data_IF_599244807600
#
_entry.id   IF_599244807600
#
_cell.length_a   1.000
_cell.length_b   1.000
_cell.length_c   1.000
_cell.angle_alpha   90.00
_cell.angle_beta   90.00
_cell.angle_gamma   90.00
#
_symmetry.space_group_name_H-M   'P 1'
#
loop_
_entity.id
_entity.type
_entity.pdbx_description
1 polymer ?
#
# COMPACT_ATOMS: atom_id res chain seq x y z
N UNK A 1 16.51 6.81 15.33
CA UNK A 1 15.91 7.17 13.86
C UNK A 1 14.49 7.46 14.75
N UNK A 2 13.87 8.33 14.17
CA UNK A 2 12.38 8.54 14.58
C UNK A 2 11.48 7.92 13.98
N UNK A 3 10.90 6.64 14.28
CA UNK A 3 9.45 6.30 13.89
C UNK A 3 9.24 7.18 13.30
N UNK A 4 8.29 6.84 12.12
CA UNK A 4 7.30 7.74 11.17
C UNK A 4 6.22 7.79 12.31
N UNK A 5 5.31 9.08 12.35
CA UNK A 5 4.08 9.15 13.11
C UNK A 5 3.00 7.96 12.11
N UNK A 6 3.03 7.05 13.00
CA UNK A 6 1.83 6.00 13.00
C UNK A 6 0.67 6.40 13.63
N UNK A 7 -0.43 6.60 13.41
CA UNK A 7 -1.55 7.38 14.04
C UNK A 7 -2.14 6.82 15.32
N UNK A 8 -1.69 5.31 15.07
CA UNK A 8 -2.13 4.03 15.84
C UNK A 8 -1.34 4.08 17.33
N UNK A 9 0.09 4.37 16.89
CA UNK A 9 0.60 5.03 18.13
C UNK A 9 1.09 6.05 19.19
N UNK A 10 0.40 7.06 18.41
CA UNK A 10 0.07 8.76 19.25
C UNK A 10 -1.01 8.56 20.27
N UNK A 11 -2.17 7.50 19.94
CA UNK A 11 -3.10 8.14 20.52
C UNK A 11 -3.13 6.77 21.87
N UNK A 12 -3.33 7.53 23.05
CA UNK A 12 -3.37 6.71 24.37
C UNK A 12 -4.37 5.57 24.71
N UNK A 13 -5.84 5.91 24.24
CA UNK A 13 -6.93 5.04 23.88
C UNK A 13 -6.56 4.21 23.17
N UNK A 14 -5.36 4.30 22.07
CA UNK A 14 -6.18 3.17 20.59
C UNK A 14 -5.00 2.16 21.35
N UNK A 15 -4.28 2.33 22.63
CA UNK A 15 -3.66 0.79 23.09
C UNK A 15 -4.48 -0.14 23.36
N UNK A 16 -4.42 -1.41 22.88
CA UNK A 16 -4.86 -2.96 22.77
C UNK A 16 -5.80 -3.52 22.45
N UNK A 17 -7.24 -2.48 22.66
CA UNK A 17 -8.83 -3.03 22.51
C UNK A 17 -9.41 -2.86 20.83
N UNK A 18 -8.37 -2.40 20.45
CA UNK A 18 -8.36 -2.22 18.56
C UNK A 18 -7.93 -3.66 18.21
N UNK A 19 -6.99 -4.12 18.74
CA UNK A 19 -5.93 -5.25 18.44
C UNK A 19 -6.31 -6.68 18.47
N UNK A 20 -8.07 -6.89 18.97
CA UNK A 20 -8.82 -7.85 18.67
C UNK A 20 -9.38 -7.58 17.28
N UNK A 21 -8.71 -7.65 16.26
CA UNK A 21 -8.41 -7.65 14.92
C UNK A 21 -9.70 -9.16 14.33
N UNK A 22 -10.96 -9.20 15.24
CA UNK A 22 -11.62 -9.84 14.81
C UNK A 22 -11.66 -9.66 13.08
N UNK A 23 -11.78 -10.45 12.65
CA UNK A 23 -12.00 -10.33 11.43
C UNK A 23 -13.05 -9.69 11.50
N UNK A 24 -13.28 -8.96 10.43
CA UNK A 24 -14.87 -7.82 10.31
C UNK A 24 -15.71 -8.82 9.98
N UNK A 25 -17.17 -9.52 10.91
CA UNK A 25 -18.13 -10.62 10.85
C UNK A 25 -18.19 -10.77 9.15
N UNK A 26 -18.06 -12.10 8.87
CA UNK A 26 -18.12 -12.31 7.65
C UNK A 26 -18.85 -11.66 6.56
N UNK A 27 -20.12 -11.07 6.77
CA UNK A 27 -21.33 -10.69 6.11
C UNK A 27 -21.22 -8.90 5.50
N UNK A 28 -19.80 -8.08 6.26
CA UNK A 28 -19.78 -7.03 5.73
C UNK A 28 -19.16 -7.00 4.08
N UNK A 29 -20.08 -5.86 3.20
CA UNK A 29 -19.82 -6.22 1.70
C UNK A 29 -18.58 -5.45 2.16
N UNK A 30 -17.04 -5.88 0.58
CA UNK A 30 -15.89 -5.09 0.97
C UNK A 30 -16.65 -3.63 0.17
N UNK A 31 -15.52 -2.69 0.85
CA UNK A 31 -15.84 -1.06 0.50
C UNK A 31 -14.81 -1.55 -0.86
N UNK A 32 -14.98 -0.01 -1.15
CA UNK A 32 -14.43 0.35 -3.04
C UNK A 32 -13.08 1.01 -2.49
N UNK A 33 -12.30 0.45 -3.16
CA UNK A 33 -10.92 1.37 -3.13
C UNK A 33 -11.39 2.99 -4.46
N UNK A 34 -10.69 3.66 -3.63
CA UNK A 34 -10.86 5.35 -3.92
C UNK A 34 -10.10 6.03 -4.27
N UNK A 35 -9.72 6.45 -5.47
CA UNK A 35 -8.32 7.26 -5.81
C UNK A 35 -9.02 8.47 -6.35
N UNK A 36 -9.44 9.55 -5.72
CA UNK A 36 -10.05 11.09 -6.08
C UNK A 36 -8.95 11.65 -7.58
N UNK A 37 -9.85 12.58 -8.03
CA UNK A 37 -8.74 13.34 -8.71
C UNK A 37 -7.78 14.03 -8.84
N UNK A 38 -7.00 14.00 -9.25
CA UNK A 38 -5.91 14.56 -9.20
C UNK A 38 -5.92 16.22 -9.07
N UNK A 39 -5.59 16.87 -7.81
CA UNK A 39 -5.63 18.36 -7.46
C UNK A 39 -4.72 19.33 -8.06
N UNK A 40 -3.83 18.43 -8.72
CA UNK A 40 -3.28 20.07 -9.91
C UNK A 40 -3.45 19.95 -10.97
N UNK A 41 -3.73 21.27 -11.47
CA UNK A 41 -3.64 21.24 -12.53
C UNK A 41 -2.68 22.02 -13.55
N UNK A 42 -2.38 21.32 -14.66
CA UNK A 42 -2.67 19.67 -15.08
C UNK A 42 -2.50 18.89 -13.89
N UNK A 43 -3.75 17.65 -14.15
CA UNK A 43 -3.07 16.52 -13.56
C UNK A 43 -1.69 15.90 -13.26
N UNK A 44 -1.28 15.15 -12.52
CA UNK A 44 0.09 14.68 -12.42
C UNK A 44 0.35 13.59 -13.00
N UNK A 45 1.52 13.61 -14.50
CA UNK A 45 1.29 12.22 -15.20
C UNK A 45 1.34 11.07 -14.34
N UNK A 46 1.43 10.99 -13.51
CA UNK A 46 1.54 9.31 -12.70
C UNK A 46 0.50 9.09 -11.72
N UNK A 47 -0.54 10.21 -11.87
CA UNK A 47 -2.03 10.23 -10.63
C UNK A 47 -2.73 8.84 -11.05
N UNK A 48 -2.96 8.84 -12.40
CA UNK A 48 -3.77 7.34 -12.97
C UNK A 48 -2.73 7.41 -14.38
N UNK A 49 -1.62 6.76 -14.14
CA UNK A 49 -1.23 6.64 -15.66
C UNK A 49 -1.43 5.61 -16.50
N UNK A 50 -1.03 5.97 -18.08
CA UNK A 50 -1.95 5.45 -19.17
C UNK A 50 -1.96 3.70 -18.67
N UNK A 51 -2.30 3.09 -19.43
CA UNK A 51 -2.12 1.27 -19.67
C UNK A 51 -1.27 0.74 -20.33
N UNK A 52 -0.24 1.51 -20.91
CA UNK A 52 0.82 0.82 -21.51
C UNK A 52 2.25 1.44 -21.09
N UNK A 53 1.83 2.47 -20.24
CA UNK A 53 3.37 2.80 -19.49
C UNK A 53 3.39 1.80 -18.36
N UNK A 54 5.03 1.19 -18.47
CA UNK A 54 5.45 0.55 -17.74
C UNK A 54 5.55 1.32 -16.59
N UNK A 55 5.59 0.97 -15.02
CA UNK A 55 5.63 1.14 -13.87
C UNK A 55 5.40 0.18 -13.09
N UNK A 56 6.67 0.43 -11.92
CA UNK A 56 6.16 -0.05 -10.69
C UNK A 56 5.35 0.40 -9.91
N UNK A 57 4.70 -0.24 -8.98
CA UNK A 57 3.36 0.29 -8.06
C UNK A 57 3.42 0.10 -6.78
N UNK A 58 3.66 0.76 -5.82
CA UNK A 58 3.03 0.11 -4.52
C UNK A 58 1.92 0.68 -3.86
N UNK A 59 1.52 -0.19 -2.95
CA UNK A 59 0.37 0.46 -2.61
C UNK A 59 0.10 0.00 -1.15
N UNK A 60 -0.12 1.03 -0.12
CA UNK A 60 0.45 0.64 1.59
C UNK A 60 -0.59 1.58 2.38
N UNK A 61 -0.98 0.61 3.02
CA UNK A 61 -2.09 1.21 4.05
C UNK A 61 -2.03 0.83 5.30
N UNK A 62 -2.83 0.80 6.30
CA UNK A 62 -3.63 0.40 8.04
C UNK A 62 -4.02 -1.02 8.32
N UNK A 63 -4.12 -2.30 8.43
CA UNK A 63 -4.50 -3.16 8.32
C UNK A 63 -6.02 -3.49 8.36
N UNK A 64 -6.54 -2.16 9.10
CA UNK A 64 -8.10 -2.19 9.16
C UNK A 64 -8.56 -1.06 8.00
N UNK A 65 -8.27 -0.54 7.18
CA UNK A 65 -8.54 0.12 6.10
C UNK A 65 -8.47 -1.43 4.95
N UNK A 66 -7.75 -2.23 4.94
CA UNK A 66 -7.34 -2.83 4.10
C UNK A 66 -8.63 -4.53 4.12
N UNK A 67 -8.71 -4.30 5.41
CA UNK A 67 -9.50 -5.36 5.92
C UNK A 67 -10.66 -4.80 5.43
N UNK A 68 -11.53 -3.61 5.75
CA UNK A 68 -12.56 -2.85 4.59
C UNK A 68 -12.55 -3.36 3.05
N UNK A 69 -11.63 -3.15 2.80
CA UNK A 69 -11.62 -3.53 1.71
C UNK A 69 -11.76 -5.22 1.13
N UNK A 70 -10.69 -5.97 1.70
CA UNK A 70 -10.60 -7.44 1.70
C UNK A 70 -11.32 -8.22 2.48
N UNK A 71 -12.77 -8.10 3.01
CA UNK A 71 -13.12 -9.04 4.38
C UNK A 71 -12.83 -10.35 4.38
N UNK A 72 -13.12 -10.60 3.27
CA UNK A 72 -12.81 -12.44 3.02
C UNK A 72 -11.34 -12.73 3.04
N UNK A 73 -10.18 -11.99 3.22
CA UNK A 73 -9.07 -12.26 3.08
C UNK A 73 -8.68 -12.45 4.83
N UNK A 74 -7.90 -13.75 4.65
CA UNK A 74 -7.17 -13.60 6.49
C UNK A 74 -5.49 -12.60 6.17
N UNK A 75 -5.68 -11.96 7.28
CA UNK A 75 -4.22 -11.24 7.73
C UNK A 75 -3.75 -11.48 8.64
N UNK A 76 -4.19 -12.70 9.05
CA UNK A 76 -3.51 -13.35 10.39
C UNK A 76 -2.13 -13.66 9.98
N UNK A 77 -0.91 -13.80 10.73
CA UNK A 77 0.14 -14.43 10.29
C UNK A 77 0.51 -15.15 11.57
N UNK A 78 1.31 -16.20 11.38
CA UNK A 78 1.28 -17.45 12.53
C UNK A 78 2.85 -17.40 12.79
N UNK A 79 3.51 -16.86 12.31
CA UNK A 79 5.45 -16.59 12.34
C UNK A 79 5.58 -15.64 11.74
N UNK A 80 6.86 -14.67 11.89
CA UNK A 80 7.62 -13.63 11.39
C UNK A 80 8.45 -14.37 9.80
N UNK A 81 8.33 -15.69 10.06
CA UNK A 81 8.71 -16.30 8.56
C UNK A 81 7.55 -16.71 8.16
N UNK A 82 6.85 -15.99 7.22
CA UNK A 82 5.68 -16.10 6.19
C UNK A 82 6.48 -16.50 4.55
N UNK A 83 5.35 -17.68 3.69
CA UNK A 83 5.75 -17.53 2.35
C UNK A 83 5.15 -16.19 2.13
N UNK A 84 6.17 -15.97 0.75
CA UNK A 84 6.03 -14.64 0.03
C UNK A 84 5.15 -14.81 -1.18
N UNK A 85 4.07 -14.02 -1.65
CA UNK A 85 3.63 -12.76 -0.75
C UNK A 85 2.40 -13.57 0.58
N UNK A 86 1.87 -12.84 1.16
CA UNK A 86 1.01 -12.54 2.15
C UNK A 86 -0.62 -13.56 1.13
N UNK A 87 -1.55 -13.58 1.71
CA UNK A 87 -2.39 -14.02 0.66
C UNK A 87 -3.60 -12.45 0.56
N UNK A 88 -3.43 -11.78 1.42
CA UNK A 88 -3.62 -10.15 0.72
C UNK A 88 -3.22 -9.83 -0.29
N UNK A 89 -2.10 -9.84 -0.33
CA UNK A 89 -1.01 -9.08 -1.44
C UNK A 89 -1.29 -9.18 -2.58
N UNK A 90 -1.62 -10.52 -3.27
CA UNK A 90 -1.92 -10.61 -4.58
C UNK A 90 -3.44 -9.97 -4.76
N UNK A 91 -4.63 -10.31 -3.88
CA UNK A 91 -5.68 -9.82 -4.00
C UNK A 91 -5.43 -7.74 -3.93
N UNK A 92 -4.70 -7.26 -2.71
CA UNK A 92 -4.62 -6.14 -3.01
C UNK A 92 -4.45 -5.65 -4.32
N UNK A 93 -3.19 -5.98 -5.14
CA UNK A 93 -2.44 -6.22 -5.97
C UNK A 93 -3.45 -5.69 -6.96
N UNK A 94 -4.53 -7.29 -7.50
CA UNK A 94 -5.26 -7.06 -8.49
C UNK A 94 -6.98 -5.81 -8.06
N UNK A 95 -6.98 -5.58 -7.09
CA UNK A 95 -8.10 -4.60 -6.51
C UNK A 95 -7.18 -3.25 -7.35
N UNK A 96 -5.79 -2.77 -6.72
CA UNK A 96 -5.28 -1.66 -6.99
C UNK A 96 -5.08 -1.46 -8.64
N UNK A 97 -5.19 -2.68 -8.81
CA UNK A 97 -4.63 -2.71 -10.66
C UNK A 97 -5.99 -2.75 -11.82
N UNK A 98 -7.17 -2.75 -10.93
CA UNK A 98 -8.37 -2.77 -11.75
C UNK A 98 -8.53 -0.73 -11.28
N UNK A 99 -8.62 -0.71 -10.33
CA UNK A 99 -9.29 0.67 -9.85
C UNK A 99 -8.23 1.83 -10.86
N UNK A 100 -6.75 1.33 -10.99
CA UNK A 100 -6.00 2.49 -12.03
C UNK A 100 -6.03 2.35 -13.17
N UNK A 101 -6.55 1.23 -13.84
CA UNK A 101 -6.83 0.95 -15.35
C UNK A 101 -8.05 0.54 -15.86
N UNK A 102 -8.91 0.49 -14.57
CA UNK A 102 -10.21 0.49 -15.39
C UNK A 102 -10.21 -0.45 -15.96
N UNK A 103 -9.78 -1.98 -15.65
CA UNK A 103 -9.74 -2.88 -16.24
C UNK A 103 -9.15 -3.92 -15.55
N UNK A 104 -9.58 -5.72 -15.74
CA UNK A 104 -9.03 -6.92 -15.22
C UNK A 104 -7.83 -6.83 -15.62
N UNK A 105 -7.16 -7.93 -14.85
CA UNK A 105 -5.79 -8.04 -15.34
C UNK A 105 -6.09 -9.20 -16.25
N UNK A 106 -5.68 -9.04 -17.17
CA UNK A 106 -5.36 -9.71 -18.68
C UNK A 106 -4.02 -11.04 -18.59
N UNK A 107 -4.74 -12.08 -18.30
CA UNK A 107 -3.63 -13.44 -17.76
C UNK A 107 -2.54 -13.56 -19.38
N UNK A 108 -3.29 -13.13 -20.84
CA UNK A 108 -2.50 -13.40 -22.22
C UNK A 108 -1.50 -11.77 -22.33
N UNK A 109 -1.45 -11.09 -21.41
CA UNK A 109 -0.56 -10.16 -21.43
C UNK A 109 0.54 -10.23 -20.74
N UNK A 110 1.75 -10.53 -21.29
CA UNK A 110 2.95 -10.75 -20.36
C UNK A 110 3.26 -9.50 -19.52
N UNK A 111 3.22 -9.51 -18.44
CA UNK A 111 3.80 -8.53 -17.13
C UNK A 111 2.60 -7.91 -17.05
N UNK A 112 1.25 -8.05 -17.69
CA UNK A 112 0.16 -6.87 -16.91
C UNK A 112 0.07 -6.44 -15.45
N UNK A 113 0.76 -7.76 -14.98
CA UNK A 113 0.42 -7.58 -13.27
C UNK A 113 1.35 -8.26 -12.64
N UNK A 114 2.42 -8.24 -12.39
CA UNK A 114 3.46 -8.91 -11.67
C UNK A 114 3.88 -8.84 -10.35
N UNK A 115 3.39 -9.76 -8.72
CA UNK A 115 3.36 -9.25 -8.02
C UNK A 115 5.55 -9.19 -7.38
N UNK A 116 6.01 -8.28 -7.18
CA UNK A 116 7.56 -8.25 -6.83
C UNK A 116 8.27 -8.07 -5.30
N UNK A 117 6.88 -7.84 -4.43
CA UNK A 117 7.36 -7.43 -2.89
C UNK A 117 6.37 -7.07 -2.03
N UNK A 118 6.74 -7.05 -0.80
CA UNK A 118 5.42 -6.89 0.04
C UNK A 118 6.17 -6.00 1.50
N UNK A 119 5.76 -5.22 2.02
CA UNK A 119 5.98 -4.49 3.28
C UNK A 119 5.34 -5.12 4.63
N UNK A 120 5.24 -5.63 6.07
CA UNK A 120 4.98 -5.51 6.90
C UNK A 120 5.32 -5.07 7.77
N UNK A 121 4.18 -4.06 8.05
CA UNK A 121 4.34 -3.07 9.43
C UNK A 121 3.95 -3.76 10.95
N UNK A 122 4.94 -4.56 11.43
CA UNK A 122 4.87 -5.65 12.70
C UNK A 122 4.77 -4.74 13.88
N UNK A 123 3.73 -4.89 14.80
CA UNK A 123 3.36 -4.53 15.96
C UNK A 123 4.22 -4.93 16.92
N UNK A 124 5.54 -4.29 17.62
CA UNK A 124 6.49 -4.43 18.38
C UNK A 124 6.03 -4.89 19.95
N UNK A 125 4.59 -3.86 20.10
CA UNK A 125 3.80 -4.21 21.45
C UNK A 125 2.91 -5.15 21.61
N UNK A 126 2.90 -5.93 20.43
CA UNK A 126 1.88 -6.99 20.48
C UNK A 126 2.10 -7.93 20.91
N UNK A 127 3.54 -8.50 21.22
CA UNK A 127 4.84 -9.64 21.24
C UNK A 127 3.85 -10.39 23.10
N UNK A 128 3.64 -11.19 23.25
CA UNK A 128 3.90 -12.65 21.98
C UNK A 128 3.32 -12.62 20.82
N UNK A 129 2.40 -12.30 20.64
CA UNK A 129 1.65 -12.30 19.76
C UNK A 129 1.99 -11.57 18.08
N UNK A 130 1.90 -12.79 17.58
CA UNK A 130 2.79 -11.98 15.77
C UNK A 130 2.04 -11.08 15.27
N UNK A 131 1.95 -9.77 15.14
CA UNK A 131 0.91 -9.06 14.44
C UNK A 131 1.38 -8.01 13.57
N UNK A 132 0.58 -7.52 12.60
CA UNK A 132 1.13 -6.35 11.68
C UNK A 132 -0.25 -5.52 12.13
N UNK A 133 0.01 -4.47 11.91
CA UNK A 133 -0.94 -3.28 11.60
C UNK A 133 -0.58 -1.99 10.47
N UNK A 134 -0.01 -2.75 10.08
CA UNK A 134 0.36 -2.19 8.66
C UNK A 134 0.78 -3.15 7.28
N UNK A 135 0.12 -2.76 6.00
CA UNK A 135 0.52 -3.87 4.82
C UNK A 135 0.80 -3.22 3.78
N UNK A 136 1.41 -3.50 2.95
CA UNK A 136 2.10 -3.04 1.61
C UNK A 136 2.25 -4.00 0.54
N UNK A 137 1.52 -3.95 -0.73
CA UNK A 137 2.24 -4.94 -1.46
C UNK A 137 2.72 -3.87 -3.01
N UNK A 138 3.72 -4.22 -3.62
CA UNK A 138 4.51 -3.73 -4.72
C UNK A 138 4.52 -4.76 -5.86
N UNK A 139 3.81 -4.57 -7.39
CA UNK A 139 3.97 -4.99 -8.66
C UNK A 139 4.14 -4.35 -9.26
N UNK A 140 4.43 -5.23 -10.80
CA UNK A 140 5.22 -4.02 -11.84
C UNK A 140 3.86 -4.11 -12.95
N UNK A 141 3.58 -3.45 -13.49
CA UNK A 141 2.47 -3.64 -14.93
C UNK A 141 3.90 -3.19 -16.37
N UNK A 142 4.01 -3.85 -17.07
CA UNK A 142 4.79 -4.01 -17.70
C UNK A 142 6.30 -3.38 -18.05
N UNK A 143 6.56 -3.84 -16.41
CA UNK A 143 8.16 -3.06 -16.50
C UNK A 143 8.91 -4.61 -16.81
N UNK A 144 9.91 -4.41 -17.68
CA UNK A 144 10.90 -5.51 -18.36
C UNK A 144 11.73 -5.91 -17.24
N UNK A 145 11.96 -7.11 -17.01
CA UNK A 145 12.05 -8.58 -15.94
C UNK A 145 13.53 -8.19 -15.89
N UNK A 146 14.64 -7.16 -16.44
CA UNK A 146 15.98 -6.36 -16.37
C UNK A 146 16.12 -5.08 -15.92
N UNK A 147 14.42 -4.76 -16.26
CA UNK A 147 15.01 -3.21 -15.06
C UNK A 147 14.68 -3.26 -13.42
N UNK A 148 15.69 -2.68 -13.07
CA UNK A 148 16.16 -2.98 -11.83
C UNK A 148 15.67 -1.51 -11.28
N UNK A 149 14.91 -0.51 -11.99
CA UNK A 149 14.94 0.81 -11.55
C UNK A 149 13.95 1.91 -12.01
N UNK A 150 12.63 0.86 -12.48
CA UNK A 150 11.87 1.56 -12.83
C UNK A 150 11.04 2.92 -12.50
N UNK A 151 10.28 3.56 -13.36
CA UNK A 151 9.59 4.63 -12.60
C UNK A 151 8.58 4.11 -11.52
N UNK A 152 8.25 4.57 -10.23
CA UNK A 152 7.23 4.52 -9.17
C UNK A 152 6.28 5.25 -9.19
N UNK A 153 4.96 4.32 -9.27
CA UNK A 153 3.94 4.98 -8.83
C UNK A 153 3.46 4.74 -7.07
N UNK A 154 3.61 5.50 -6.07
CA UNK A 154 3.27 4.79 -4.55
C UNK A 154 1.76 5.19 -4.41
N UNK A 155 0.96 4.35 -3.92
CA UNK A 155 -0.10 4.85 -3.52
C UNK A 155 0.06 4.58 -1.55
N UNK A 156 -0.88 5.44 -0.54
CA UNK A 156 -1.20 5.27 0.48
C UNK A 156 -2.70 5.17 0.52
N UNK A 157 -3.07 4.00 1.61
CA UNK A 157 -4.40 4.11 1.76
C UNK A 157 -4.68 4.87 3.15
N UNK A 158 -5.42 5.63 3.47
CA UNK A 158 -6.25 6.72 4.03
C UNK A 158 -6.94 5.95 4.79
N UNK A 159 -7.30 5.74 6.35
CA UNK A 159 -8.33 5.60 7.68
C UNK A 159 -8.90 6.73 7.80
N UNK A 160 -10.29 7.12 7.63
CA UNK A 160 -10.98 8.04 8.05
C UNK A 160 -11.97 8.41 8.85
N UNK A 161 -12.03 7.11 9.68
CA UNK A 161 -13.23 7.14 10.41
C UNK A 161 -12.61 7.26 12.06
N UNK A 162 -11.82 6.31 12.15
CA UNK A 162 -11.03 6.19 13.86
C UNK A 162 -10.92 7.86 14.09
N UNK A 163 -10.60 8.94 13.57
CA UNK A 163 -10.32 9.94 14.00
C UNK A 163 -10.71 11.23 12.94
N UNK A 164 -11.56 10.99 12.78
CA UNK A 164 -12.81 11.95 11.79
C UNK A 164 -11.64 12.33 10.77
N UNK A 165 -10.88 11.54 10.18
CA UNK A 165 -9.96 12.14 8.88
C UNK A 165 -9.12 13.13 9.10
N UNK A 166 -9.14 13.38 10.37
CA UNK A 166 -7.50 14.30 11.09
C UNK A 166 -6.54 14.11 10.42
N UNK A 167 -6.04 12.37 10.03
CA UNK A 167 -4.60 12.23 9.84
C UNK A 167 -4.83 12.26 8.36
N UNK A 168 -5.52 11.96 7.91
CA UNK A 168 -6.28 12.12 6.16
C UNK A 168 -5.80 13.29 5.62
N UNK A 169 -6.55 14.44 6.21
CA UNK A 169 -6.53 15.29 6.25
C UNK A 169 -5.08 16.50 5.92
N UNK A 170 -4.27 15.92 7.26
CA UNK A 170 -2.94 16.37 8.32
C UNK A 170 -2.14 15.70 6.48
N UNK A 171 -2.13 14.89 6.03
CA UNK A 171 -1.06 14.67 5.12
C UNK A 171 -1.71 14.33 3.42
N UNK A 172 -2.76 15.26 3.25
CA UNK A 172 -3.40 15.29 1.60
C UNK A 172 -3.13 16.81 1.61
N UNK A 173 -3.01 16.82 0.42
CA UNK A 173 -2.94 18.81 -0.83
C UNK A 173 -4.50 18.81 -0.79
N UNK A 174 -5.50 18.64 0.09
CA UNK A 174 -6.72 19.13 -0.37
C UNK A 174 -7.72 18.40 0.64
N UNK A 175 -9.33 18.95 1.01
CA UNK A 175 -10.17 18.71 2.06
C UNK A 175 -10.50 17.66 1.87
N UNK A 176 -10.21 16.60 3.04
CA UNK A 176 -11.48 15.43 2.56
C UNK A 176 -12.55 15.41 3.72
N UNK A 177 -13.59 15.52 3.16
CA UNK A 177 -14.65 14.89 4.09
C UNK A 177 -15.14 13.58 4.55
N UNK A 178 -15.25 13.56 6.01
CA UNK A 178 -14.62 12.09 6.26
C UNK A 178 -15.81 11.23 5.61
N UNK A 179 -17.24 12.40 5.84
CA UNK A 179 -18.47 11.59 5.39
C UNK A 179 -18.65 10.92 4.26
N UNK A 180 -17.64 11.46 3.39
CA UNK A 180 -17.70 10.96 1.88
C UNK A 180 -16.95 9.19 1.96
N UNK A 181 -16.87 9.43 2.86
CA UNK A 181 -15.64 7.95 2.72
C UNK A 181 -16.20 6.56 4.15
N UNK A 182 -16.59 7.16 5.11
CA UNK A 182 -17.40 6.36 6.59
C UNK A 182 -18.33 5.47 6.22
N UNK A 183 -17.81 4.33 6.13
CA UNK A 183 -18.93 3.06 5.55
C UNK A 183 -19.18 3.11 4.15
N UNK A 184 -18.51 3.82 3.51
CA UNK A 184 -19.14 3.79 2.01
C UNK A 184 -17.74 3.04 1.05
N UNK A 185 -16.19 3.95 0.81
CA UNK A 185 -15.01 3.67 0.24
C UNK A 185 -14.04 4.10 1.05
N UNK A 186 -13.21 3.33 0.97
CA UNK A 186 -11.57 3.55 1.29
C UNK A 186 -10.65 4.61 0.17
N UNK A 187 -10.02 5.40 1.19
CA UNK A 187 -9.27 6.82 0.27
C UNK A 187 -8.11 5.86 0.56
N UNK A 188 -7.69 6.48 -0.85
CA UNK A 188 -6.03 6.16 -1.40
C UNK A 188 -5.73 7.65 -2.30
N UNK A 189 -4.57 8.04 -1.79
CA UNK A 189 -3.71 8.98 -2.78
C UNK A 189 -3.06 8.40 -3.41
N UNK A 190 -2.32 8.54 -4.66
CA UNK A 190 -0.94 8.71 -5.24
C UNK A 190 -0.60 9.47 -4.44
N UNK A 191 1.08 9.57 -4.57
CA UNK A 191 2.29 10.61 -3.85
C UNK A 191 1.67 11.98 -4.55
N UNK A 192 1.80 12.34 -5.43
CA UNK A 192 1.22 13.56 -5.84
C UNK A 192 0.06 14.60 -4.81
N UNK A 193 -0.82 13.86 -4.55
CA UNK A 193 -1.92 14.39 -3.43
C UNK A 193 -1.52 14.45 -2.12
N UNK A 194 -0.18 14.15 -1.46
CA UNK A 194 0.27 13.75 -0.34
C UNK A 194 1.01 14.77 -0.19
N UNK A 195 0.83 15.43 1.09
CA UNK A 195 1.38 16.54 1.67
C UNK A 195 3.36 15.78 1.90
N UNK A 196 3.45 14.75 2.25
CA UNK A 196 4.52 13.77 2.04
C UNK A 196 5.34 13.90 0.95
N UNK A 197 6.61 14.37 0.83
CA UNK A 197 7.50 14.69 -0.32
C UNK A 197 7.93 12.87 -0.50
N UNK A 198 7.76 12.93 -1.38
CA UNK A 198 7.63 11.28 -2.29
C UNK A 198 9.33 10.81 -2.63
N UNK A 199 10.53 12.04 -2.59
CA UNK A 199 11.83 12.15 -3.16
C UNK A 199 12.52 10.73 -3.20
N UNK A 200 12.45 10.07 -1.98
CA UNK A 200 12.95 9.03 -1.50
C UNK A 200 12.08 7.60 -2.17
N UNK A 201 11.01 7.72 -2.51
CA UNK A 201 10.45 6.53 -2.70
C UNK A 201 10.38 5.71 -4.05
N UNK A 202 10.98 6.24 -4.63
CA UNK A 202 11.16 5.03 -6.29
C UNK A 202 12.45 4.29 -5.65
N UNK A 203 13.57 5.25 -4.89
CA UNK A 203 14.67 4.40 -4.69
C UNK A 203 14.41 3.21 -3.46
N UNK A 204 12.97 3.66 -2.34
CA UNK A 204 13.08 2.68 -1.59
C UNK A 204 12.24 1.81 -2.20
N UNK A 205 11.12 1.90 -2.92
CA UNK A 205 10.56 0.80 -3.35
C UNK A 205 10.92 -0.28 -4.59
N UNK A 206 12.49 0.48 -4.88
CA UNK A 206 13.08 -0.29 -6.15
C UNK A 206 13.63 -1.10 -5.29
N UNK A 207 15.02 -0.21 -4.40
CA UNK A 207 15.41 -1.17 -3.41
C UNK A 207 15.23 -2.40 -2.73
N UNK A 208 13.95 -2.11 -2.19
CA UNK A 208 12.60 -3.49 -1.73
C UNK A 208 12.72 -4.44 -2.85
N UNK A 209 12.50 -4.13 -3.79
CA UNK A 209 12.37 -5.25 -4.78
C UNK A 209 13.86 -5.77 -4.84
N UNK A 210 14.64 -5.26 -5.47
CA UNK A 210 16.36 -5.83 -5.39
C UNK A 210 16.14 -6.27 -4.33
N UNK A 211 16.31 -6.14 -3.36
CA UNK A 211 16.89 -6.96 -2.05
C UNK A 211 15.73 -8.42 -1.69
N UNK A 212 14.49 -8.37 -2.17
CA UNK A 212 14.13 -9.74 -2.13
C UNK A 212 14.34 -10.84 -3.21
N UNK A 213 14.62 -10.18 -4.66
CA UNK A 213 15.19 -10.46 -5.53
C UNK A 213 17.00 -11.09 -5.05
N UNK A 214 17.32 -10.95 -4.12
CA UNK A 214 18.64 -11.42 -4.18
C UNK A 214 19.86 -10.37 -4.73
N UNK A 215 19.54 -9.28 -5.73
CA UNK A 215 19.86 -8.19 -6.40
C UNK A 215 20.87 -7.01 -5.47
N UNK A 216 20.41 -6.85 -4.56
CA UNK A 216 21.08 -5.60 -3.61
C UNK A 216 22.47 -6.24 -3.17
N UNK A 217 23.13 -7.38 -3.16
CA UNK A 217 24.50 -7.49 -3.35
C UNK A 217 25.35 -6.89 -4.18
N UNK A 218 25.62 -7.27 -5.45
CA UNK A 218 26.17 -7.08 -6.53
C UNK A 218 26.36 -5.60 -6.58
N UNK A 219 25.53 -4.74 -6.35
CA UNK A 219 26.02 -3.24 -6.50
C UNK A 219 27.19 -2.46 -5.11
N UNK A 220 26.95 -3.73 -3.91
CA UNK A 220 28.10 -3.29 -3.01
C UNK A 220 29.52 -3.91 -3.42
N UNK A 221 29.66 -5.07 -4.44
CA UNK A 221 30.87 -5.67 -4.82
C UNK A 221 31.13 -4.74 -5.54
N UNK A 222 30.43 -3.93 -6.98
CA UNK A 222 31.15 -3.20 -7.90
C UNK A 222 31.41 -1.87 -7.74
N UNK A 223 31.25 -1.51 -5.69
CA UNK A 223 31.88 0.03 -5.87
C UNK A 223 33.11 -0.31 -5.08
N UNK A 224 33.97 -1.61 -4.88
CA UNK A 224 35.46 -1.96 -4.18
C UNK A 224 36.22 -2.20 -5.22
N UNK A 225 35.60 -2.27 -6.44
CA UNK A 225 36.98 -1.95 -7.52
C UNK A 225 37.37 -0.84 -8.16
#
# INVERSE_FOLDING_TARGET
MTLPDIPCLTNPTHKYNIHRFHPPPSGQPALLLCIPPCHKTPPHRLHLPSSDQPLRIQIEGPLIALQKLLPRVSWHIADHSHAFPLPGGPELARLAFQTIYHREVQPDIPGDMVVRDEYTGWLVEARPDVMIDYYGITFDHLVPTDDTDPEVLQINIFETEDDGGVYANKNSRFEIDPADYTGKKVLALPRCCQTRKGTTDRRRVNDGVNMRHGRAWERWEMQCE
#
